data_IF_952629446786
#
_entry.id   IF_952629446786
#
_cell.length_a   1.000
_cell.length_b   1.000
_cell.length_c   1.000
_cell.angle_alpha   90.00
_cell.angle_beta   90.00
_cell.angle_gamma   90.00
#
_symmetry.space_group_name_H-M   'P 1'
#
loop_
_entity.id
_entity.type
_entity.pdbx_description
1 polymer ?
#
# COMPACT_ATOMS: atom_id res chain seq x y z
N UNK A 1 12.82 8.95 -26.68
CA UNK A 1 13.52 7.49 -25.91
C UNK A 1 12.49 6.53 -25.98
N UNK A 2 12.46 5.28 -26.13
CA UNK A 2 11.30 4.10 -26.32
C UNK A 2 12.05 3.10 -25.18
N UNK A 3 11.16 2.71 -24.70
CA UNK A 3 11.05 1.06 -23.99
C UNK A 3 12.23 0.58 -24.15
N UNK A 4 12.60 0.49 -24.94
CA UNK A 4 13.85 -0.35 -26.09
C UNK A 4 14.60 -0.16 -25.78
N UNK A 5 15.14 1.45 -24.86
CA UNK A 5 16.20 1.44 -25.41
C UNK A 5 16.24 1.64 -23.42
N UNK A 6 16.04 0.97 -22.74
CA UNK A 6 16.21 1.06 -21.31
C UNK A 6 16.81 -0.46 -21.17
N UNK A 7 18.16 -0.34 -21.19
CA UNK A 7 18.54 -1.38 -20.14
C UNK A 7 18.40 -2.94 -20.58
N UNK A 8 18.43 -4.32 -20.17
CA UNK A 8 18.04 -5.31 -20.16
C UNK A 8 16.61 -5.13 -19.13
N UNK A 9 15.85 -6.77 -18.92
CA UNK A 9 14.41 -7.06 -18.87
C UNK A 9 14.89 -6.25 -17.16
N UNK A 10 15.86 -6.88 -16.33
CA UNK A 10 16.13 -7.47 -15.21
C UNK A 10 16.60 -6.09 -14.51
N UNK A 11 17.71 -4.68 -15.30
CA UNK A 11 18.08 -2.94 -14.85
C UNK A 11 16.77 -3.02 -15.00
N UNK A 12 15.54 -2.69 -15.69
CA UNK A 12 14.25 -2.19 -16.36
C UNK A 12 13.50 -2.65 -14.95
N UNK A 13 13.18 -3.69 -13.90
CA UNK A 13 12.52 -3.55 -13.31
C UNK A 13 12.76 -3.47 -11.92
N UNK A 14 14.44 -3.42 -11.91
CA UNK A 14 15.10 -2.99 -10.36
C UNK A 14 14.74 -1.30 -10.58
N UNK A 15 15.28 -0.63 -11.92
CA UNK A 15 14.60 0.80 -12.00
C UNK A 15 13.49 1.39 -11.70
N UNK A 16 12.45 0.22 -11.79
CA UNK A 16 10.77 1.25 -12.32
C UNK A 16 9.86 0.34 -11.20
N UNK A 17 11.06 -0.75 -10.46
CA UNK A 17 9.48 -1.52 -10.09
C UNK A 17 8.81 -2.71 -10.29
N UNK A 18 8.50 -2.39 -11.55
CA UNK A 18 7.76 -3.42 -12.60
C UNK A 18 8.56 -3.75 -13.73
N UNK A 19 8.10 -4.90 -14.82
CA UNK A 19 8.17 -5.36 -15.63
C UNK A 19 7.85 -4.22 -16.90
N UNK A 20 8.67 -4.48 -17.52
CA UNK A 20 8.38 -4.01 -19.18
C UNK A 20 6.73 -4.10 -19.96
N UNK A 21 6.77 -5.65 -19.29
CA UNK A 21 5.43 -5.36 -19.99
C UNK A 21 4.21 -5.45 -18.96
N UNK A 22 4.23 -4.93 -17.83
CA UNK A 22 3.12 -4.58 -16.97
C UNK A 22 3.10 -3.10 -17.33
N UNK A 23 4.77 -2.50 -17.25
CA UNK A 23 4.45 -0.90 -17.33
C UNK A 23 3.45 -0.91 -18.80
N UNK A 24 3.63 -1.35 -19.65
CA UNK A 24 3.07 -1.24 -21.20
C UNK A 24 1.78 -1.64 -21.35
N UNK A 25 1.03 -2.79 -20.34
CA UNK A 25 -0.60 -2.88 -20.33
C UNK A 25 -0.81 -1.34 -19.60
N UNK A 26 0.10 -0.84 -18.36
CA UNK A 26 -0.19 0.60 -17.25
C UNK A 26 -0.38 1.43 -18.29
N UNK A 27 0.48 1.34 -19.39
CA UNK A 27 0.86 2.57 -20.35
C UNK A 27 -0.56 2.52 -20.94
N UNK A 28 -1.08 1.53 -21.73
CA UNK A 28 -2.53 1.32 -22.62
C UNK A 28 -3.60 1.44 -22.05
N UNK A 29 -3.92 1.08 -20.43
CA UNK A 29 -4.82 1.47 -19.81
C UNK A 29 -5.07 2.92 -19.65
N UNK A 30 -3.96 3.77 -19.29
CA UNK A 30 -4.01 5.56 -19.12
C UNK A 30 -3.91 6.10 -19.84
N UNK A 31 -3.55 5.45 -21.31
CA UNK A 31 -3.34 6.40 -22.35
C UNK A 31 -5.03 7.62 -23.04
N UNK A 32 -6.02 6.68 -22.90
CA UNK A 32 -7.11 7.30 -23.00
C UNK A 32 -7.76 8.55 -21.98
N UNK A 33 -6.72 8.28 -20.84
CA UNK A 33 -7.24 9.20 -19.86
C UNK A 33 -5.62 10.04 -19.49
N UNK A 34 -4.98 10.10 -19.63
CA UNK A 34 -3.80 11.14 -19.54
C UNK A 34 -2.94 11.14 -21.11
N UNK A 35 -2.99 10.75 -22.08
CA UNK A 35 -2.74 10.58 -23.44
C UNK A 35 -2.41 12.28 -24.17
N UNK A 36 -1.40 12.77 -24.66
CA UNK A 36 -0.70 14.03 -24.89
C UNK A 36 -1.82 14.36 -25.83
N UNK A 37 -2.78 15.31 -25.40
CA UNK A 37 -3.62 16.00 -26.76
C UNK A 37 -2.38 17.39 -27.07
N UNK A 38 -1.65 17.76 -27.12
CA UNK A 38 -0.37 18.62 -27.40
C UNK A 38 0.44 17.77 -28.25
N UNK A 39 1.25 18.18 -29.39
CA UNK A 39 2.36 18.06 -30.12
C UNK A 39 3.52 18.39 -28.90
N UNK A 40 3.85 19.10 -27.97
CA UNK A 40 4.37 19.57 -27.57
C UNK A 40 5.16 18.85 -25.62
N UNK A 41 3.56 18.25 -25.52
CA UNK A 41 3.44 17.27 -24.12
C UNK A 41 4.22 15.97 -24.38
N UNK A 42 4.45 15.52 -22.87
CA UNK A 42 5.21 14.43 -22.71
C UNK A 42 4.47 13.37 -23.28
N UNK A 43 4.89 11.93 -23.68
CA UNK A 43 4.17 10.64 -23.35
C UNK A 43 3.31 10.17 -22.54
N UNK A 44 2.63 9.56 -22.67
CA UNK A 44 2.12 8.28 -21.51
C UNK A 44 3.03 7.88 -21.03
N UNK A 45 3.57 7.18 -21.81
CA UNK A 45 4.90 6.25 -21.42
C UNK A 45 6.33 7.17 -20.50
N UNK A 46 6.41 8.21 -20.46
CA UNK A 46 7.39 9.25 -20.15
C UNK A 46 6.60 9.46 -18.81
N UNK A 47 5.66 9.83 -18.93
CA UNK A 47 4.60 10.42 -17.49
C UNK A 47 4.43 9.23 -16.41
N UNK A 48 4.35 7.88 -17.01
CA UNK A 48 3.89 6.72 -15.94
C UNK A 48 5.58 6.57 -15.63
N UNK A 49 6.40 6.29 -16.24
CA UNK A 49 7.84 6.05 -15.90
C UNK A 49 8.67 6.87 -15.13
N UNK A 50 8.43 8.42 -15.23
CA UNK A 50 8.85 9.50 -13.95
C UNK A 50 7.75 9.14 -12.85
N UNK A 51 6.03 8.83 -12.91
CA UNK A 51 5.80 8.34 -11.46
C UNK A 51 5.86 7.37 -10.92
N UNK A 52 6.37 5.88 -11.82
CA UNK A 52 7.33 4.47 -11.07
C UNK A 52 8.65 5.11 -10.70
N UNK A 53 9.63 6.24 -11.11
CA UNK A 53 10.30 6.31 -10.69
C UNK A 53 10.34 7.26 -9.33
N UNK A 54 9.62 7.73 -9.08
CA UNK A 54 9.28 8.69 -7.96
C UNK A 54 8.86 7.48 -6.97
N UNK A 55 7.78 7.03 -7.09
CA UNK A 55 7.35 5.74 -6.07
C UNK A 55 8.22 4.73 -5.50
N UNK A 56 9.08 4.15 -6.55
CA UNK A 56 10.39 3.54 -6.64
C UNK A 56 10.88 3.90 -5.51
N UNK A 57 11.85 4.70 -5.82
CA UNK A 57 13.19 5.41 -5.50
C UNK A 57 12.60 6.02 -4.54
N UNK A 58 11.61 7.36 -3.78
CA UNK A 58 11.58 8.19 -2.96
C UNK A 58 12.40 9.49 -3.02
N UNK A 59 12.44 9.86 -3.87
CA UNK A 59 13.55 10.88 -4.75
C UNK A 59 12.43 11.92 -5.01
N UNK A 60 13.89 13.06 -4.37
CA UNK A 60 12.83 14.86 -4.90
C UNK A 60 12.45 14.57 -6.10
N UNK A 61 11.35 15.44 -6.77
CA UNK A 61 10.76 15.26 -7.77
C UNK A 61 11.49 16.31 -8.66
N UNK A 62 12.23 16.85 -8.60
CA UNK A 62 13.78 17.55 -9.29
C UNK A 62 14.54 16.53 -9.30
N UNK A 63 14.93 15.53 -8.58
CA UNK A 63 15.94 14.61 -9.11
C UNK A 63 15.57 13.52 -10.01
N UNK A 64 14.46 13.38 -9.73
CA UNK A 64 13.22 12.38 -10.60
C UNK A 64 13.36 12.83 -12.61
N UNK A 65 12.81 14.23 -12.22
CA UNK A 65 12.92 14.94 -13.72
C UNK A 65 14.01 15.18 -14.36
N UNK A 66 15.29 15.05 -14.00
CA UNK A 66 16.90 15.12 -14.23
C UNK A 66 17.33 13.61 -14.66
N UNK A 67 16.85 12.63 -14.65
CA UNK A 67 17.18 11.87 -15.01
C UNK A 67 16.97 11.65 -16.46
N UNK A 68 18.41 11.02 -17.09
CA UNK A 68 18.40 10.78 -18.39
C UNK A 68 16.89 9.79 -19.27
N UNK A 69 16.40 9.43 -18.34
CA UNK A 69 15.46 8.78 -18.98
C UNK A 69 14.42 9.02 -19.02
N UNK A 70 13.87 10.45 -17.78
CA UNK A 70 12.81 10.82 -17.66
C UNK A 70 12.67 12.40 -18.28
N UNK A 71 14.06 13.30 -18.08
CA UNK A 71 14.46 14.13 -18.69
C UNK A 71 13.25 15.68 -18.97
N UNK A 72 12.42 15.34 -17.52
CA UNK A 72 11.46 16.79 -17.03
C UNK A 72 11.61 17.77 -15.99
N UNK A 73 11.51 18.91 -16.63
CA UNK A 73 11.30 20.13 -15.55
C UNK A 73 10.47 19.59 -14.24
N UNK A 74 10.93 20.21 -13.43
CA UNK A 74 10.40 20.08 -11.62
C UNK A 74 8.80 20.06 -11.50
N UNK A 75 8.24 21.45 -12.24
CA UNK A 75 6.83 21.82 -12.25
C UNK A 75 6.10 20.56 -13.37
N UNK A 76 7.12 20.56 -14.85
CA UNK A 76 6.33 19.00 -15.66
C UNK A 76 6.34 17.55 -14.90
N UNK A 77 7.55 17.07 -13.48
CA UNK A 77 7.45 15.97 -13.10
C UNK A 77 6.12 16.06 -11.60
N UNK A 78 6.14 17.13 -11.19
CA UNK A 78 5.30 17.24 -10.03
C UNK A 78 3.65 17.25 -10.47
N UNK A 79 3.37 17.30 -11.89
CA UNK A 79 2.24 17.63 -12.61
C UNK A 79 1.67 16.13 -12.74
N UNK A 80 2.80 16.01 -13.70
CA UNK A 80 2.92 14.05 -14.28
C UNK A 80 2.91 13.16 -12.97
N UNK A 81 3.33 13.36 -11.38
CA UNK A 81 3.52 12.19 -10.48
C UNK A 81 1.88 12.63 -10.02
N UNK A 82 1.49 13.48 -9.57
CA UNK A 82 -0.30 14.04 -9.10
C UNK A 82 -1.10 13.33 -10.32
N UNK A 83 -1.40 13.74 -11.78
CA UNK A 83 -1.78 12.88 -12.40
C UNK A 83 -1.97 11.64 -12.87
N UNK A 84 -0.87 10.90 -12.62
CA UNK A 84 -0.44 9.49 -12.66
C UNK A 84 -1.19 8.72 -11.49
N UNK A 85 -0.94 9.31 -10.50
CA UNK A 85 -1.54 9.22 -8.99
C UNK A 85 -3.11 9.20 -8.99
N UNK A 86 -3.34 9.85 -9.28
CA UNK A 86 -4.99 10.31 -9.88
C UNK A 86 -5.63 8.73 -10.70
N UNK A 87 -5.13 8.30 -12.04
CA UNK A 87 -5.98 7.49 -12.84
C UNK A 87 -4.73 6.62 -12.36
N UNK A 88 -4.12 5.75 -11.50
CA UNK A 88 -3.92 4.29 -11.20
C UNK A 88 -4.77 4.06 -10.06
N UNK A 89 -5.81 5.24 -9.12
CA UNK A 89 -6.16 4.74 -8.29
C UNK A 89 -7.61 4.41 -8.62
N UNK A 90 -8.19 5.31 -10.09
CA UNK A 90 -9.02 5.35 -10.39
C UNK A 90 -9.36 3.80 -11.18
N UNK A 91 -8.32 3.46 -11.77
CA UNK A 91 -8.05 2.17 -12.70
C UNK A 91 -8.29 1.39 -11.75
N UNK A 92 -7.79 0.93 -10.35
CA UNK A 92 -7.70 -0.03 -9.46
C UNK A 92 -9.07 -0.23 -8.76
N UNK A 93 -9.83 0.65 -8.34
CA UNK A 93 -11.18 0.34 -7.72
C UNK A 93 -12.29 -0.17 -8.34
N UNK A 94 -11.93 -0.76 -10.05
CA UNK A 94 -12.89 -1.62 -10.99
C UNK A 94 -12.40 -2.88 -10.63
N UNK A 95 -11.40 -3.28 -9.71
CA UNK A 95 -10.71 -4.93 -10.07
C UNK A 95 -11.40 -5.45 -8.49
N UNK A 96 -12.26 -6.26 -8.53
CA UNK A 96 -13.62 -6.79 -7.42
C UNK A 96 -12.62 -7.86 -6.59
N UNK A 97 -13.52 -7.75 -5.40
CA UNK A 97 -12.98 -8.57 -3.77
C UNK A 97 -13.33 -9.72 -4.26
N UNK A 98 -14.30 -9.99 -4.96
CA UNK A 98 -14.77 -11.56 -4.78
C UNK A 98 -13.59 -12.89 -4.77
N UNK A 99 -12.11 -12.95 -4.90
CA UNK A 99 -11.26 -13.92 -4.76
C UNK A 99 -10.46 -14.38 -3.69
N UNK A 100 -11.09 -14.07 -2.74
CA UNK A 100 -10.51 -13.87 -1.59
C UNK A 100 -10.15 -15.49 -0.78
N UNK A 101 -11.32 -15.94 -0.42
CA UNK A 101 -11.86 -17.36 -0.01
C UNK A 101 -11.22 -18.22 0.37
N UNK A 102 -10.28 -18.55 -0.63
CA UNK A 102 -9.49 -20.10 -0.64
C UNK A 102 -7.80 -20.06 -0.28
N UNK A 103 -7.30 -19.18 0.03
CA UNK A 103 -6.11 -18.98 0.37
C UNK A 103 -5.71 -18.90 1.81
N UNK A 104 -6.53 -18.81 2.58
CA UNK A 104 -6.08 -18.57 3.90
C UNK A 104 -6.40 -20.37 4.36
N UNK A 105 -7.40 -20.96 3.54
CA UNK A 105 -7.80 -22.45 4.04
C UNK A 105 -6.64 -23.39 4.05
N UNK A 106 -5.72 -23.07 3.39
CA UNK A 106 -4.72 -23.55 3.08
C UNK A 106 -3.32 -23.41 3.96
N UNK A 107 -3.12 -22.22 4.93
CA UNK A 107 -1.85 -22.02 5.38
C UNK A 107 -1.82 -21.81 6.80
N UNK A 108 -3.35 -21.87 7.66
CA UNK A 108 -3.06 -22.17 8.62
C UNK A 108 -4.01 -22.71 9.71
N UNK A 109 -3.99 -22.88 10.64
CA UNK A 109 -4.77 -24.16 11.84
C UNK A 109 -6.30 -23.26 12.05
N UNK A 110 -6.65 -22.10 12.32
CA UNK A 110 -7.97 -21.49 12.22
C UNK A 110 -8.70 -21.09 11.10
N UNK A 111 -9.65 -21.63 11.24
CA UNK A 111 -10.60 -22.16 10.18
C UNK A 111 -11.64 -21.08 9.80
N UNK A 112 -11.80 -20.42 8.41
CA UNK A 112 -12.50 -19.74 8.26
C UNK A 112 -11.99 -17.65 8.01
N UNK A 113 -10.63 -17.96 8.48
CA UNK A 113 -10.11 -16.90 8.57
C UNK A 113 -9.91 -16.09 6.63
N UNK A 114 -10.49 -14.82 6.60
CA UNK A 114 -10.37 -14.37 4.74
C UNK A 114 -9.38 -13.64 4.81
N UNK A 115 -9.16 -12.52 5.99
CA UNK A 115 -7.81 -11.57 5.65
C UNK A 115 -6.98 -11.33 7.23
N UNK A 116 -6.15 -10.78 6.89
CA UNK A 116 -6.07 -10.02 8.26
C UNK A 116 -5.59 -8.17 8.30
N UNK A 117 -6.09 -7.85 9.28
CA UNK A 117 -5.88 -6.18 9.37
C UNK A 117 -4.75 -5.59 10.57
N UNK A 118 -4.48 -4.70 10.04
CA UNK A 118 -2.95 -3.93 11.09
C UNK A 118 -2.82 -2.01 10.55
N UNK A 119 -2.27 -1.85 11.67
CA UNK A 119 -2.04 -0.11 11.21
C UNK A 119 -0.41 -0.10 10.99
N UNK A 120 -0.57 1.04 9.55
CA UNK A 120 1.08 1.40 9.38
C UNK A 120 1.39 2.55 9.25
N UNK A 121 2.51 2.90 10.15
CA UNK A 121 2.76 4.30 9.88
C UNK A 121 3.63 4.75 8.57
N UNK A 122 2.75 5.95 7.95
CA UNK A 122 3.65 6.34 6.87
C UNK A 122 3.88 8.05 7.12
N UNK A 123 5.39 8.11 6.88
CA UNK A 123 6.20 9.51 7.48
C UNK A 123 5.42 10.63 6.59
N UNK A 124 4.93 11.81 6.91
CA UNK A 124 4.49 12.66 6.06
C UNK A 124 5.08 14.27 6.56
N UNK A 125 5.69 15.57 5.38
CA UNK A 125 5.80 16.52 6.59
C UNK A 125 5.07 16.91 7.48
N UNK A 126 5.24 17.90 8.32
CA UNK A 126 4.43 18.91 9.20
C UNK A 126 3.50 19.42 8.35
N UNK A 127 2.07 19.16 8.46
CA UNK A 127 1.24 19.91 7.72
C UNK A 127 0.95 20.93 8.29
N UNK A 128 0.94 21.86 6.95
CA UNK A 128 0.96 23.39 7.40
C UNK A 128 -1.02 23.50 6.70
N UNK A 129 -0.91 24.54 7.00
CA UNK A 129 -2.68 25.39 6.96
C UNK A 129 -3.71 25.11 7.95
N UNK A 130 -3.17 24.28 8.88
CA UNK A 130 -3.95 23.68 10.18
C UNK A 130 -3.95 24.45 11.38
N UNK A 131 -5.06 24.40 11.80
CA UNK A 131 -4.67 24.44 13.67
C UNK A 131 -3.46 24.03 14.55
N UNK A 132 -3.39 24.52 15.68
CA UNK A 132 -1.93 23.65 16.26
C UNK A 132 -2.67 22.27 17.17
N UNK A 133 -3.62 22.11 16.90
CA UNK A 133 -4.76 21.10 17.34
C UNK A 133 -3.88 19.94 16.63
N UNK A 134 -4.84 20.76 15.29
CA UNK A 134 -5.12 19.81 13.95
C UNK A 134 -3.65 18.84 13.43
N UNK A 135 -3.05 20.11 13.37
CA UNK A 135 -1.35 19.42 13.23
C UNK A 135 -0.54 18.30 14.47
N UNK A 136 -1.17 18.75 15.42
CA UNK A 136 -0.64 18.00 16.66
C UNK A 136 -0.81 16.53 16.44
N UNK A 137 -2.15 16.49 16.20
CA UNK A 137 -2.78 14.91 15.62
C UNK A 137 -2.11 14.19 14.68
N UNK A 138 -1.25 14.95 13.53
CA UNK A 138 -0.69 13.80 12.98
C UNK A 138 0.85 13.47 13.75
N UNK A 139 1.22 13.78 15.01
CA UNK A 139 2.30 13.38 15.54
C UNK A 139 1.95 11.86 15.77
N UNK A 140 2.80 11.25 15.90
CA UNK A 140 2.62 9.89 16.06
C UNK A 140 3.84 9.31 17.22
N UNK A 141 3.26 8.41 18.02
CA UNK A 141 4.06 8.35 19.19
C UNK A 141 5.42 7.78 18.72
N UNK A 142 5.94 7.61 18.10
CA UNK A 142 7.26 7.62 17.29
C UNK A 142 7.78 8.93 17.02
N UNK A 143 7.46 10.25 17.34
CA UNK A 143 7.93 10.98 17.53
C UNK A 143 8.08 12.17 15.89
N UNK A 144 7.51 11.60 15.18
CA UNK A 144 7.42 11.90 13.42
C UNK A 144 6.13 12.44 12.78
N UNK A 145 5.92 13.31 12.23
CA UNK A 145 4.64 13.41 11.74
C UNK A 145 4.01 12.28 11.05
N UNK A 146 3.15 11.96 10.65
CA UNK A 146 2.64 11.19 10.29
C UNK A 146 1.00 10.36 9.38
N UNK A 147 0.66 9.57 8.62
CA UNK A 147 -0.40 9.31 8.39
C UNK A 147 -0.37 7.92 9.41
N UNK A 148 -1.49 7.35 9.84
CA UNK A 148 -1.46 5.98 10.47
C UNK A 148 -2.60 5.44 9.20
N UNK A 149 -2.06 4.01 8.42
CA UNK A 149 -2.56 3.68 7.24
C UNK A 149 -3.38 2.69 7.86
N UNK A 150 -4.77 2.31 8.01
CA UNK A 150 -5.25 0.91 7.88
C UNK A 150 -4.93 -0.15 6.77
N UNK A 151 -4.51 -1.04 6.85
CA UNK A 151 -4.50 -2.28 5.94
C UNK A 151 -4.69 -3.27 5.98
N UNK A 152 -5.59 -4.02 5.02
CA UNK A 152 -6.16 -5.28 5.03
C UNK A 152 -6.00 -6.29 3.93
N UNK A 153 -5.02 -7.39 3.92
CA UNK A 153 -4.97 -8.17 2.93
C UNK A 153 -5.16 -9.56 3.11
N UNK A 154 -5.02 -10.29 2.09
CA UNK A 154 -5.01 -11.83 2.15
C UNK A 154 -3.43 -12.71 2.44
N UNK A 155 -3.62 -13.59 2.37
CA UNK A 155 -3.00 -14.65 2.65
C UNK A 155 -1.67 -14.78 0.91
N UNK A 156 -2.34 -14.20 0.11
CA UNK A 156 -1.31 -13.71 -0.69
C UNK A 156 -0.64 -12.28 -1.09
N UNK A 157 -0.74 -11.68 -0.45
CA UNK A 157 -0.16 -10.44 0.03
C UNK A 157 -1.30 -9.66 -0.41
N UNK A 158 -1.96 -9.83 -1.36
CA UNK A 158 -3.19 -9.01 -1.92
C UNK A 158 -3.49 -7.74 -0.84
N UNK A 159 -3.49 -6.60 -0.99
CA UNK A 159 -4.23 -5.36 0.08
C UNK A 159 -5.60 -5.31 -0.74
N UNK A 160 -6.57 -5.72 0.22
CA UNK A 160 -8.45 -6.15 -0.10
C UNK A 160 -8.49 -4.21 0.05
N UNK A 161 -8.49 -3.83 1.58
CA UNK A 161 -8.75 -2.54 1.81
C UNK A 161 -7.58 -1.78 1.85
N UNK A 162 -7.14 -0.05 2.16
CA UNK A 162 -6.40 0.52 2.61
C UNK A 162 -7.08 1.72 2.86
N UNK A 163 -6.70 2.24 4.06
CA UNK A 163 -7.18 3.76 4.16
C UNK A 163 -6.29 4.70 4.95
N UNK A 164 -5.67 5.57 4.17
CA UNK A 164 -4.44 6.30 4.44
C UNK A 164 -5.01 7.83 5.70
N UNK A 165 -6.51 7.69 6.04
CA UNK A 165 -6.61 9.12 6.38
C UNK A 165 -7.22 9.84 7.33
N UNK A 166 -6.13 8.88 8.45
CA UNK A 166 -6.31 9.18 9.87
C UNK A 166 -4.75 9.57 10.29
N UNK A 167 -4.81 10.41 11.26
CA UNK A 167 -3.43 11.00 11.93
C UNK A 167 -2.82 10.10 12.36
N UNK A 168 -1.56 10.36 12.49
CA UNK A 168 -0.71 8.95 12.97
C UNK A 168 -0.64 8.87 14.32
N UNK A 169 -1.44 9.59 15.42
CA UNK A 169 -1.75 9.90 16.50
C UNK A 169 -2.95 9.35 17.10
N UNK A 170 -3.78 8.58 16.19
CA UNK A 170 -4.78 7.24 15.86
C UNK A 170 -4.46 6.47 16.55
N UNK A 171 -5.01 5.65 17.30
CA UNK A 171 -4.44 4.19 17.47
C UNK A 171 -5.56 3.26 16.48
N UNK A 172 -4.69 1.97 16.29
CA UNK A 172 -5.53 0.61 15.03
C UNK A 172 -7.14 0.35 15.35
N UNK A 173 -6.89 0.48 17.27
CA UNK A 173 -8.87 0.02 17.26
C UNK A 173 -9.75 1.71 17.60
N UNK A 174 -8.83 2.88 17.58
CA UNK A 174 -9.85 3.94 17.34
C UNK A 174 -9.99 3.82 15.69
N UNK A 175 -9.11 3.92 15.11
CA UNK A 175 -9.32 3.89 13.50
C UNK A 175 -10.31 2.70 12.70
N UNK A 176 -10.17 1.37 13.75
CA UNK A 176 -11.12 0.61 12.83
C UNK A 176 -12.84 1.28 13.46
N UNK A 177 -12.76 1.36 14.84
CA UNK A 177 -13.71 1.74 15.37
C UNK A 177 -14.77 2.67 14.46
N UNK A 178 -13.82 3.56 13.93
CA UNK A 178 -14.48 4.64 13.00
C UNK A 178 -14.33 4.49 11.43
N UNK A 179 -14.15 3.09 11.11
CA UNK A 179 -14.02 2.93 9.82
C UNK A 179 -15.52 2.19 9.53
N UNK A 180 -15.54 2.90 7.58
CA UNK A 180 -17.56 2.28 7.36
C UNK A 180 -16.90 0.62 7.05
N UNK A 181 -15.54 0.39 6.90
CA UNK A 181 -15.46 -1.07 6.54
C UNK A 181 -15.87 -2.26 7.53
N UNK A 182 -15.94 -1.86 9.31
CA UNK A 182 -16.60 -2.60 10.05
C UNK A 182 -18.02 -2.63 9.90
N UNK A 183 -18.73 -1.49 9.76
CA UNK A 183 -20.19 -1.52 9.40
C UNK A 183 -20.81 -2.55 8.46
N UNK A 184 -19.62 -2.42 7.18
CA UNK A 184 -19.82 -3.48 5.72
C UNK A 184 -19.16 -4.52 6.02
N UNK A 185 -18.23 -5.22 7.19
CA UNK A 185 -17.91 -6.12 7.33
C UNK A 185 -19.15 -6.89 8.21
N UNK A 186 -19.46 -6.49 9.15
CA UNK A 186 -20.64 -7.00 10.41
C UNK A 186 -22.50 -7.69 9.25
N UNK A 187 -21.83 -6.45 8.26
CA UNK A 187 -23.29 -6.72 7.18
C UNK A 187 -23.38 -8.15 6.28
N UNK A 188 -21.83 -7.78 6.22
CA UNK A 188 -21.21 -9.19 4.70
C UNK A 188 -21.07 -10.05 5.26
N UNK A 189 -19.95 -10.58 6.11
CA UNK A 189 -19.67 -11.49 6.72
C UNK A 189 -20.33 -12.54 7.15
N UNK A 190 -20.26 -14.03 6.70
CA UNK A 190 -21.27 -14.92 7.00
C UNK A 190 -20.54 -15.42 8.20
N UNK A 191 -21.58 -16.36 9.24
CA UNK A 191 -21.23 -16.96 10.44
C UNK A 191 -19.79 -18.07 9.89
N UNK A 192 -18.57 -17.80 10.63
CA UNK A 192 -17.47 -18.60 10.61
C UNK A 192 -16.46 -17.86 9.60
N UNK A 193 -16.38 -17.01 9.23
CA UNK A 193 -15.78 -15.98 8.43
C UNK A 193 -15.19 -14.76 9.54
N UNK A 194 -13.86 -14.94 9.20
CA UNK A 194 -13.14 -14.18 9.93
C UNK A 194 -12.16 -13.00 9.76
N UNK A 195 -11.37 -12.04 9.92
CA UNK A 195 -10.48 -11.32 9.90
C UNK A 195 -9.71 -11.68 11.22
N UNK A 196 -8.17 -11.82 11.27
CA UNK A 196 -7.40 -10.98 12.49
C UNK A 196 -7.17 -9.71 12.38
N UNK A 197 -6.79 -9.43 13.55
CA UNK A 197 -6.15 -8.03 14.19
C UNK A 197 -5.77 -8.65 15.31
N UNK A 198 -4.46 -7.52 15.41
CA UNK A 198 -3.69 -7.85 16.63
C UNK A 198 -4.04 -7.61 17.79
N UNK A 199 -3.46 -7.36 19.24
CA UNK A 199 -3.54 -7.24 20.67
C UNK A 199 -5.01 -6.15 20.84
N UNK A 200 -4.70 -4.65 20.18
CA UNK A 200 -4.77 -3.64 20.28
C UNK A 200 -6.65 -3.68 19.69
N UNK A 201 -6.91 -4.37 18.79
CA UNK A 201 -7.93 -4.71 17.98
C UNK A 201 -9.01 -4.97 18.75
N UNK A 202 -10.37 -4.62 19.05
CA UNK A 202 -11.80 -5.04 20.34
C UNK A 202 -11.77 -6.71 19.27
N UNK A 203 -12.01 -7.71 20.01
CA UNK A 203 -12.46 -9.39 20.12
C UNK A 203 -13.98 -8.86 19.39
N UNK A 204 -14.10 -9.25 18.12
CA UNK A 204 -15.89 -9.09 17.28
C UNK A 204 -15.71 -10.27 16.71
N UNK A 205 -17.45 -10.76 16.32
CA UNK A 205 -18.16 -12.07 15.96
C UNK A 205 -17.00 -12.25 14.50
N UNK A 206 -16.84 -10.72 13.87
CA UNK A 206 -16.06 -11.04 12.87
C UNK A 206 -14.48 -10.98 12.60
N UNK A 207 -14.13 -10.45 14.01
CA UNK A 207 -12.69 -9.87 14.32
C UNK A 207 -12.10 -10.67 15.08
N UNK A 208 -11.23 -11.64 15.10
CA UNK A 208 -10.43 -12.36 15.91
C UNK A 208 -9.09 -11.55 16.47
N UNK A 209 -9.05 -12.04 17.66
CA UNK A 209 -7.19 -11.44 18.44
C UNK A 209 -7.03 -12.73 19.16
N UNK A 210 -5.58 -12.06 19.48
CA UNK A 210 -4.96 -13.08 20.45
C UNK A 210 -5.75 -13.02 22.01
N UNK A 211 -5.89 -14.12 22.14
CA UNK A 211 -6.03 -14.46 23.65
C UNK A 211 -5.23 -13.37 24.58
N UNK A 212 -5.98 -12.34 25.40
CA UNK A 212 -5.07 -11.80 26.31
C UNK A 212 -4.61 -12.25 27.47
N UNK A 213 -3.43 -12.56 27.67
CA UNK A 213 -2.54 -12.84 29.44
C UNK A 213 -1.47 -13.50 28.32
N UNK A 214 -0.55 -14.32 29.40
CA UNK A 214 0.49 -15.40 29.34
C UNK A 214 -0.20 -16.57 28.82
N UNK A 215 0.09 -17.60 27.98
CA UNK A 215 -0.48 -19.06 28.04
C UNK A 215 0.68 -19.95 27.83
N UNK A 216 1.20 -20.99 28.29
CA UNK A 216 2.00 -21.93 28.06
C UNK A 216 1.28 -22.83 26.82
N UNK A 217 2.62 -22.80 25.69
CA UNK A 217 2.46 -23.47 24.60
C UNK A 217 1.41 -24.83 24.20
N UNK A 218 1.46 -25.24 25.35
CA UNK A 218 0.46 -26.77 25.70
C UNK A 218 -1.23 -26.39 26.31
N UNK A 219 -1.49 -25.03 26.25
CA UNK A 219 -2.64 -24.61 26.39
C UNK A 219 -3.82 -24.37 25.05
N UNK A 220 -4.82 -24.34 24.83
CA UNK A 220 -5.59 -24.39 23.78
C UNK A 220 -5.48 -22.80 23.45
N UNK A 221 -5.26 -21.68 24.22
CA UNK A 221 -5.37 -20.41 24.35
C UNK A 221 -3.55 -20.47 23.87
N UNK A 222 -2.89 -21.08 24.31
CA UNK A 222 -1.23 -20.69 23.98
C UNK A 222 -1.32 -21.17 22.28
N UNK A 223 -2.01 -22.49 21.86
CA UNK A 223 -1.71 -22.88 20.77
C UNK A 223 -2.62 -22.28 19.57
N UNK A 224 -3.87 -21.54 20.32
CA UNK A 224 -4.76 -20.42 18.92
C UNK A 224 -3.38 -19.08 18.84
N UNK A 225 -2.89 -18.72 20.04
CA UNK A 225 -2.29 -17.47 20.25
C UNK A 225 -1.17 -17.83 19.15
N UNK A 226 -0.37 -18.93 18.80
CA UNK A 226 0.72 -19.34 17.86
C UNK A 226 0.25 -18.81 16.54
N UNK A 227 -1.19 -19.63 16.64
CA UNK A 227 -1.52 -20.45 14.82
C UNK A 227 -1.71 -18.83 14.68
N UNK A 228 -2.37 -17.73 15.71
CA UNK A 228 -3.38 -16.72 15.33
C UNK A 228 -2.06 -15.48 15.06
N UNK A 229 -0.81 -15.63 15.87
CA UNK A 229 0.30 -14.70 15.33
C UNK A 229 0.90 -15.07 13.64
N UNK A 230 0.97 -16.64 13.51
CA UNK A 230 1.43 -17.13 12.33
C UNK A 230 0.95 -15.87 10.94
N UNK A 231 -0.44 -16.61 11.94
CA UNK A 231 -1.24 -16.30 10.69
C UNK A 231 -1.23 -14.61 10.40
N UNK A 232 -1.78 -13.84 11.21
CA UNK A 232 -1.31 -12.51 11.32
C UNK A 232 -0.33 -11.41 10.64
N UNK A 233 0.53 -12.27 10.72
CA UNK A 233 2.30 -12.23 10.33
C UNK A 233 2.04 -11.60 8.62
N UNK A 234 1.09 -12.35 8.16
CA UNK A 234 1.28 -11.68 6.59
C UNK A 234 0.80 -10.31 6.44
N UNK A 235 0.08 -9.97 7.35
CA UNK A 235 -0.42 -8.53 6.89
C UNK A 235 1.03 -7.83 7.04
N UNK A 236 2.20 -7.74 8.47
CA UNK A 236 3.11 -6.96 8.60
C UNK A 236 4.16 -7.90 7.23
N UNK A 237 4.20 -8.61 6.72
CA UNK A 237 4.85 -8.82 5.58
C UNK A 237 4.21 -8.23 4.50
N UNK A 238 2.89 -8.26 4.21
CA UNK A 238 2.30 -7.31 3.03
C UNK A 238 2.97 -5.73 3.06
N UNK A 239 2.55 -5.29 4.79
CA UNK A 239 3.67 -3.87 4.46
C UNK A 239 4.52 -3.74 4.40
N UNK A 240 5.53 -4.31 4.87
CA UNK A 240 6.81 -4.49 4.78
C UNK A 240 7.34 -4.62 3.52
N UNK A 241 6.62 -5.39 2.25
CA UNK A 241 6.65 -5.58 1.13
C UNK A 241 6.46 -4.30 0.52
N UNK A 242 5.33 -3.66 0.55
CA UNK A 242 4.94 -2.74 -0.05
C UNK A 242 5.47 -1.78 0.69
N UNK A 243 6.52 -1.29 1.37
CA UNK A 243 7.00 -0.26 2.03
C UNK A 243 8.86 -0.73 1.04
N UNK A 244 9.42 -1.77 0.67
CA UNK A 244 10.07 -2.20 0.28
C UNK A 244 10.24 -1.77 -1.19
N UNK A 245 8.88 -2.26 -2.00
CA UNK A 245 8.87 -1.64 -3.05
C UNK A 245 8.45 -0.15 -3.39
N UNK A 246 8.12 0.13 -2.66
CA UNK A 246 8.00 1.59 -2.79
C UNK A 246 8.48 2.34 -1.95
N UNK A 247 9.66 2.57 -2.12
CA UNK A 247 10.62 3.46 -1.34
C UNK A 247 9.94 4.52 -0.38
N UNK A 248 9.09 5.32 -1.61
CA UNK A 248 8.61 6.89 -0.98
C UNK A 248 7.81 6.74 0.12
N UNK A 249 7.24 5.42 0.85
CA UNK A 249 6.47 5.22 1.82
C UNK A 249 7.61 4.63 3.06
N UNK A 250 8.56 4.68 3.28
CA UNK A 250 9.94 4.59 3.59
C UNK A 250 9.85 5.34 5.04
N UNK A 251 9.92 5.04 6.52
CA UNK A 251 10.15 6.23 7.53
C UNK A 251 10.99 7.88 6.83
N UNK A 252 12.28 7.09 6.69
CA UNK A 252 13.26 8.10 6.37
C UNK A 252 13.43 8.69 4.45
N UNK A 253 12.12 8.42 3.90
CA UNK A 253 11.85 9.23 3.01
C UNK A 253 10.67 10.02 3.35
N UNK A 254 10.44 10.51 3.97
CA UNK A 254 8.93 11.30 4.29
C UNK A 254 8.64 12.00 2.96
N UNK A 255 7.33 11.51 2.77
CA UNK A 255 6.29 12.76 1.39
C UNK A 255 5.92 13.60 2.19
N UNK A 256 6.83 14.66 1.67
CA UNK A 256 6.62 15.82 1.26
C UNK A 256 5.91 16.47 0.77
N UNK A 257 4.39 16.31 1.15
CA UNK A 257 2.99 16.52 1.03
C UNK A 257 2.09 16.63 1.76
N UNK A 258 1.14 17.62 1.57
CA UNK A 258 -0.28 17.72 2.28
C UNK A 258 -0.65 15.95 2.90
N UNK A 259 -1.67 15.53 4.09
CA UNK A 259 -2.13 14.89 4.24
C UNK A 259 -2.72 13.81 2.91
N UNK A 260 -3.89 14.82 2.49
CA UNK A 260 -4.70 14.45 1.02
C UNK A 260 -3.70 13.97 0.16
N UNK A 261 -2.83 14.73 -0.04
CA UNK A 261 -1.89 14.23 -1.32
C UNK A 261 -0.89 13.27 -1.06
N UNK A 262 -0.65 12.70 0.36
CA UNK A 262 0.29 11.99 0.98
C UNK A 262 -0.86 10.48 0.67
N UNK A 263 -1.61 10.49 1.12
CA UNK A 263 -2.93 9.62 1.01
C UNK A 263 -3.40 8.71 -0.50
N UNK A 264 -3.24 10.24 -1.14
CA UNK A 264 -3.56 9.65 -2.73
C UNK A 264 -1.79 9.13 -3.25
N UNK A 265 -0.84 9.28 -2.83
CA UNK A 265 0.39 8.48 -3.11
C UNK A 265 0.30 7.12 -2.73
N UNK A 266 0.12 6.91 -1.86
CA UNK A 266 -0.56 5.86 -0.89
C UNK A 266 -1.53 4.57 -1.67
N UNK A 267 -2.53 5.18 -2.04
CA UNK A 267 -3.87 4.64 -2.48
C UNK A 267 -3.14 4.14 -4.04
N UNK A 268 -2.11 4.90 -5.14
CA UNK A 268 -1.64 4.64 -5.92
C UNK A 268 -0.42 3.67 -6.16
N UNK A 269 0.18 3.61 -4.72
CA UNK A 269 0.80 2.58 -4.38
C UNK A 269 0.63 1.51 -3.99
N UNK A 270 -0.36 0.92 -3.44
CA UNK A 270 -0.90 0.27 -3.42
C UNK A 270 -1.79 -0.69 -4.33
N UNK A 271 -2.44 0.53 -5.32
CA UNK A 271 -2.50 -0.35 -6.79
C UNK A 271 -1.58 -0.76 -7.53
N UNK A 272 -0.61 -0.36 -7.88
CA UNK A 272 0.56 -0.73 -8.50
C UNK A 272 1.03 -2.36 -7.32
N UNK A 273 0.86 -2.67 -6.03
CA UNK A 273 1.39 -3.20 -5.81
C UNK A 273 0.50 -4.52 -6.04
N UNK A 274 -0.78 -4.64 -5.85
CA UNK A 274 -1.50 -5.38 -6.74
C UNK A 274 -1.60 -5.60 -7.73
N UNK A 275 -1.28 -4.74 -9.18
CA UNK A 275 -1.44 -4.91 -10.45
C UNK A 275 0.12 -5.69 -10.11
N UNK A 276 1.50 -5.53 -9.88
CA UNK A 276 2.45 -6.60 -9.72
C UNK A 276 2.41 -7.98 -9.28
N UNK A 277 1.41 -7.86 -8.29
CA UNK A 277 1.05 -9.40 -7.52
C UNK A 277 0.51 -10.07 -8.94
N UNK A 278 -0.64 -9.37 -9.87
CA UNK A 278 -1.28 -10.39 -10.88
C UNK A 278 -0.21 -10.43 -11.93
N UNK A 279 0.31 -9.60 -12.69
CA UNK A 279 1.50 -9.78 -12.79
C UNK A 279 2.24 -11.22 -12.85
N UNK A 280 2.49 -11.37 -11.96
CA UNK A 280 3.69 -12.35 -11.27
C UNK A 280 5.11 -11.31 -11.40
N UNK A 281 4.83 -9.68 -11.52
CA UNK A 281 6.23 -9.29 -11.44
C UNK A 281 6.99 -9.26 -9.71
N UNK A 282 6.33 -10.42 -8.53
CA UNK A 282 6.83 -10.31 -7.68
C UNK A 282 7.86 -10.75 -7.00
N UNK A 283 8.19 -12.30 -7.85
CA UNK A 283 9.11 -13.42 -7.38
C UNK A 283 10.69 -12.70 -7.35
N UNK A 284 11.07 -12.09 -7.48
CA UNK A 284 12.58 -11.31 -6.93
C UNK A 284 12.81 -11.00 -5.98
N UNK A 285 11.58 -10.54 -5.00
CA UNK A 285 12.01 -9.64 -4.13
C UNK A 285 12.32 -10.20 -2.26
N UNK A 286 11.51 -11.64 -2.64
CA UNK A 286 11.13 -12.53 -1.43
C UNK A 286 12.73 -13.13 -1.10
N UNK A 287 13.40 -13.07 -1.93
CA UNK A 287 14.73 -14.23 -2.28
C UNK A 287 15.97 -13.25 -1.55
N UNK A 288 15.77 -11.37 -1.28
CA UNK A 288 16.84 -10.61 -0.30
C UNK A 288 16.57 -10.65 0.98
N UNK A 289 15.41 -11.05 1.51
CA UNK A 289 14.91 -11.16 2.91
C UNK A 289 14.77 -12.38 3.86
N UNK A 290 15.45 -14.06 3.40
CA UNK A 290 16.15 -14.67 3.85
C UNK A 290 17.07 -14.96 4.73
#
# INVERSE_FOLDING_TARGET
MSFGDIGDKEEFRQYFGLSKRTVRSLCDELDPIIGCQRASGHSTERKVLCALRFFGNGSFQRSVGREEQIGMAQPAASNTIHEVTEDITSVSARRKLYEVKAAFARRGAIPGVLACVDGTLIAIIKPGGLSLADTASFMSRKGYYTLNVMVVCNAELRILVVDPRYPGSCHDSWVWQHNPLRARLAAQLQPGEYLLGDSVYPLEPWLLVPVPGSHAGTTSEGRYNREHASMHNVVERCTGVLKSKFRCLQHFRTLLYSPDRAARIIYACVALHNIALDAGDWAIMVVATS
#
